data_IF_742348176489
#
_entry.id   IF_742348176489
#
_cell.length_a   1.000
_cell.length_b   1.000
_cell.length_c   1.000
_cell.angle_alpha   90.00
_cell.angle_beta   90.00
_cell.angle_gamma   90.00
#
_symmetry.space_group_name_H-M   'P 1'
#
loop_
_entity.id
_entity.type
_entity.pdbx_description
1 polymer ?
#
# COMPACT_ATOMS: atom_id res chain seq x y z
N UNK A 1 4.91 -34.48 -24.25
CA UNK A 1 5.81 -34.97 -24.59
C UNK A 1 5.68 -36.45 -25.86
N UNK A 2 5.97 -36.88 -26.61
CA UNK A 2 6.13 -37.90 -27.35
C UNK A 2 7.09 -39.14 -26.63
N UNK A 3 7.05 -40.18 -26.87
CA UNK A 3 7.23 -41.11 -26.43
C UNK A 3 8.24 -41.84 -27.58
N UNK A 4 9.30 -41.41 -27.13
CA UNK A 4 10.79 -41.85 -28.24
C UNK A 4 10.57 -43.41 -28.64
N UNK A 5 10.01 -44.51 -27.81
CA UNK A 5 9.66 -45.82 -28.18
C UNK A 5 8.54 -46.13 -28.75
N UNK A 6 7.61 -45.53 -28.87
CA UNK A 6 6.30 -46.06 -29.44
C UNK A 6 5.53 -44.73 -29.99
N UNK A 7 6.15 -43.85 -30.24
CA UNK A 7 5.43 -42.22 -30.40
C UNK A 7 4.33 -41.95 -30.20
N UNK A 8 3.85 -42.44 -28.71
CA UNK A 8 2.37 -42.30 -28.24
C UNK A 8 2.20 -41.30 -27.75
N UNK A 9 1.60 -40.20 -27.44
CA UNK A 9 1.38 -38.76 -26.56
C UNK A 9 -0.06 -38.95 -26.61
N UNK A 10 0.12 -37.93 -25.01
CA UNK A 10 -1.93 -37.71 -24.68
C UNK A 10 -1.62 -37.39 -23.27
N UNK A 11 -2.39 -36.84 -22.80
CA UNK A 11 -2.92 -36.61 -21.50
C UNK A 11 -3.17 -37.77 -20.83
N UNK A 12 -2.15 -37.55 -19.40
CA UNK A 12 -2.39 -38.47 -18.49
C UNK A 12 -3.22 -38.16 -16.89
N UNK A 13 -3.31 -36.56 -17.10
CA UNK A 13 -4.45 -36.31 -16.17
C UNK A 13 -5.42 -35.39 -16.53
N UNK A 14 -6.71 -34.56 -15.57
CA UNK A 14 -7.52 -33.75 -16.06
C UNK A 14 -7.91 -33.56 -14.43
N UNK A 15 -7.09 -32.66 -13.85
CA UNK A 15 -7.16 -32.16 -12.48
C UNK A 15 -7.27 -30.78 -12.59
N UNK A 16 -8.48 -30.10 -12.10
CA UNK A 16 -8.57 -28.98 -11.99
C UNK A 16 -7.73 -28.16 -10.85
N UNK A 17 -7.05 -27.28 -11.60
CA UNK A 17 -5.95 -26.55 -11.33
C UNK A 17 -4.89 -26.72 -11.00
N UNK A 18 -4.70 -27.86 -11.58
CA UNK A 18 -3.38 -28.52 -13.03
C UNK A 18 -2.52 -29.71 -11.37
N UNK A 19 -1.73 -30.06 -12.68
CA UNK A 19 -0.62 -30.90 -12.11
C UNK A 19 0.80 -30.64 -12.46
N UNK A 20 0.99 -29.68 -11.65
CA UNK A 20 2.62 -29.20 -11.24
C UNK A 20 3.72 -30.40 -11.29
N UNK A 21 4.90 -29.32 -11.13
CA UNK A 21 6.24 -30.32 -11.56
C UNK A 21 6.52 -31.73 -11.83
N UNK A 22 6.11 -32.56 -12.67
CA UNK A 22 5.98 -34.02 -12.47
C UNK A 22 7.40 -34.27 -12.94
N UNK A 23 7.99 -35.62 -12.11
CA UNK A 23 8.95 -36.44 -12.08
C UNK A 23 8.65 -38.07 -12.57
N UNK A 24 9.03 -38.30 -13.34
CA UNK A 24 8.45 -39.28 -14.19
C UNK A 24 9.65 -40.90 -13.21
N UNK A 25 9.64 -41.59 -12.74
CA UNK A 25 10.66 -42.90 -12.32
C UNK A 25 10.45 -43.72 -13.31
N UNK A 26 11.95 -44.16 -13.39
CA UNK A 26 12.62 -45.34 -14.11
C UNK A 26 11.46 -46.67 -14.28
N UNK A 27 10.59 -46.47 -13.55
CA UNK A 27 9.81 -47.82 -13.53
C UNK A 27 7.93 -47.29 -13.79
N UNK A 28 8.08 -45.91 -14.78
CA UNK A 28 7.12 -45.17 -15.51
C UNK A 28 6.16 -45.08 -14.19
N UNK A 29 6.42 -44.75 -12.99
CA UNK A 29 5.29 -44.11 -11.91
C UNK A 29 5.97 -42.59 -12.15
N UNK A 30 5.08 -41.70 -11.77
CA UNK A 30 4.84 -40.01 -12.12
C UNK A 30 4.26 -39.65 -10.78
N UNK A 31 5.40 -39.07 -9.95
CA UNK A 31 5.44 -37.80 -9.13
C UNK A 31 5.09 -36.78 -9.63
N UNK A 32 3.81 -35.62 -9.02
CA UNK A 32 3.55 -34.85 -9.19
C UNK A 32 3.36 -33.69 -7.90
N UNK A 33 3.10 -32.75 -8.16
CA UNK A 33 2.38 -31.55 -6.98
C UNK A 33 1.19 -31.35 -7.91
N UNK A 34 -0.33 -31.66 -6.53
CA UNK A 34 -1.43 -31.58 -6.90
C UNK A 34 -1.67 -30.24 -6.21
N UNK A 35 -2.44 -29.45 -6.06
CA UNK A 35 -3.09 -28.40 -5.62
C UNK A 35 -4.53 -28.79 -4.98
N UNK A 36 -4.82 -29.32 -4.29
CA UNK A 36 -6.83 -29.47 -3.72
C UNK A 36 -6.77 -28.86 -2.00
N UNK A 37 -8.34 -28.80 -1.68
CA UNK A 37 -8.29 -28.31 -0.58
C UNK A 37 -7.57 -26.90 0.31
N UNK A 38 -7.17 -25.91 -1.02
CA UNK A 38 -6.34 -24.74 -0.47
C UNK A 38 -4.63 -25.00 -0.25
N UNK A 39 -4.18 -26.38 -0.34
CA UNK A 39 -2.88 -26.74 -0.46
C UNK A 39 -2.41 -27.63 -1.36
N UNK A 40 -0.90 -27.50 -1.77
CA UNK A 40 -0.08 -28.34 -2.39
C UNK A 40 0.07 -29.52 -1.61
N UNK A 41 -0.39 -30.62 -2.30
CA UNK A 41 0.26 -32.03 -1.89
C UNK A 41 1.13 -32.86 -3.13
N UNK A 42 1.79 -33.60 -2.57
CA UNK A 42 2.57 -34.39 -3.45
C UNK A 42 2.02 -35.75 -3.38
N UNK A 43 1.60 -35.65 -4.54
CA UNK A 43 0.70 -37.36 -4.92
C UNK A 43 1.66 -37.93 -6.23
N UNK A 44 1.47 -39.24 -5.74
CA UNK A 44 1.48 -40.42 -6.90
C UNK A 44 1.41 -40.63 -7.62
N UNK A 45 1.19 -41.41 -9.08
CA UNK A 45 0.16 -41.88 -10.41
C UNK A 45 1.27 -43.38 -10.04
N UNK A 46 0.68 -44.23 -9.86
CA UNK A 46 1.25 -45.31 -9.83
C UNK A 46 0.88 -46.13 -11.44
N UNK A 47 0.72 -45.85 -12.54
CA UNK A 47 0.10 -46.11 -13.72
C UNK A 47 -0.49 -44.87 -14.58
N UNK A 48 0.00 -44.99 -16.05
CA UNK A 48 -0.31 -44.51 -16.96
C UNK A 48 -1.04 -44.63 -17.64
N UNK A 49 -2.25 -44.24 -17.47
CA UNK A 49 -3.72 -44.00 -18.66
C UNK A 49 -3.80 -42.80 -19.51
N UNK A 50 -3.89 -43.17 -20.50
CA UNK A 50 -4.04 -41.98 -21.70
C UNK A 50 -6.06 -41.29 -21.43
N UNK A 51 -5.93 -40.19 -20.94
CA UNK A 51 -7.25 -39.79 -21.42
C UNK A 51 -7.95 -39.63 -22.51
N UNK A 52 -8.75 -39.92 -23.12
CA UNK A 52 -9.70 -39.12 -23.92
C UNK A 52 -9.56 -37.63 -24.23
N UNK A 53 -9.43 -37.39 -25.41
CA UNK A 53 -8.92 -35.76 -25.69
C UNK A 53 -10.52 -35.09 -25.64
N UNK A 54 -11.60 -35.45 -25.74
CA UNK A 54 -12.85 -34.71 -25.68
C UNK A 54 -13.44 -34.73 -23.69
N UNK A 55 -12.53 -35.42 -22.57
CA UNK A 55 -12.73 -34.93 -21.61
C UNK A 55 -12.01 -34.08 -21.18
N UNK A 56 -10.65 -33.69 -21.62
CA UNK A 56 -9.42 -32.79 -21.25
C UNK A 56 -9.67 -31.49 -21.46
N UNK A 57 -10.71 -31.05 -22.76
CA UNK A 57 -10.88 -29.71 -23.17
C UNK A 57 -9.86 -28.79 -23.27
N UNK A 58 -8.56 -29.73 -23.53
CA UNK A 58 -7.68 -28.32 -24.02
C UNK A 58 -7.21 -29.41 -25.64
N UNK A 59 -7.30 -28.53 -26.86
CA UNK A 59 -6.66 -28.95 -28.08
C UNK A 59 -5.42 -29.78 -27.95
N UNK A 60 -5.37 -30.72 -29.05
CA UNK A 60 -4.38 -31.51 -29.01
C UNK A 60 -2.91 -31.32 -28.86
N UNK A 61 -2.86 -30.15 -29.84
CA UNK A 61 -1.30 -29.18 -29.67
C UNK A 61 -1.24 -28.30 -28.56
N UNK A 62 -2.11 -28.23 -27.49
CA UNK A 62 -1.69 -27.76 -26.88
C UNK A 62 -0.35 -27.54 -26.13
N UNK A 63 0.28 -28.74 -25.70
CA UNK A 63 1.90 -28.82 -25.31
C UNK A 63 2.02 -28.14 -26.16
N UNK A 64 2.48 -27.84 -27.01
CA UNK A 64 3.82 -26.96 -28.09
C UNK A 64 3.71 -25.99 -27.63
N UNK A 65 2.84 -24.87 -26.93
CA UNK A 65 2.90 -23.76 -26.29
C UNK A 65 3.83 -23.50 -25.65
N UNK A 66 4.26 -24.91 -24.95
CA UNK A 66 5.36 -24.24 -24.50
C UNK A 66 6.59 -25.34 -24.78
N UNK A 67 7.04 -24.80 -25.95
CA UNK A 67 7.94 -25.36 -27.24
C UNK A 67 9.20 -24.20 -27.00
N UNK A 68 8.93 -22.89 -26.82
CA UNK A 68 9.68 -21.92 -26.55
C UNK A 68 9.99 -21.69 -25.58
N UNK A 69 10.31 -22.56 -24.06
CA UNK A 69 10.54 -22.09 -22.88
C UNK A 69 11.90 -22.63 -23.18
N UNK A 70 12.74 -22.00 -22.01
CA UNK A 70 14.20 -22.89 -21.43
C UNK A 70 13.82 -24.28 -20.51
N UNK A 71 14.63 -25.00 -20.73
CA UNK A 71 14.67 -26.23 -20.28
C UNK A 71 14.51 -25.84 -18.80
N UNK A 72 14.03 -26.77 -17.74
CA UNK A 72 13.75 -26.57 -16.39
C UNK A 72 15.02 -26.92 -15.63
N UNK A 73 15.46 -25.69 -15.08
CA UNK A 73 16.64 -25.80 -14.33
C UNK A 73 16.56 -27.16 -13.04
N UNK A 74 17.33 -27.90 -13.46
CA UNK A 74 17.51 -28.94 -13.01
C UNK A 74 19.04 -28.98 -11.66
N UNK A 75 19.55 -27.91 -12.10
CA UNK A 75 21.08 -28.03 -11.05
C UNK A 75 20.91 -27.07 -10.14
N UNK A 76 21.05 -27.38 -9.14
CA UNK A 76 21.45 -26.63 -7.65
C UNK A 76 22.53 -25.43 -8.33
N UNK A 77 21.64 -24.40 -7.88
CA UNK A 77 22.31 -23.03 -8.26
C UNK A 77 23.49 -23.26 -6.78
N UNK A 78 25.24 -22.82 -7.67
CA UNK A 78 26.09 -22.52 -6.72
C UNK A 78 26.54 -21.31 -6.14
N UNK A 79 25.77 -20.39 -6.85
CA UNK A 79 26.40 -18.95 -6.87
C UNK A 79 26.07 -18.42 -5.55
N UNK A 80 27.47 -17.98 -5.11
CA UNK A 80 26.98 -16.82 -3.96
C UNK A 80 26.30 -16.48 -3.29
N UNK A 81 25.58 -16.09 -2.59
CA UNK A 81 24.28 -15.56 -1.69
C UNK A 81 24.85 -13.84 -1.57
N UNK A 82 24.37 -12.91 -2.48
CA UNK A 82 24.42 -11.41 -2.28
C UNK A 82 23.67 -11.12 -0.80
N UNK A 83 24.07 -10.06 -0.38
CA UNK A 83 22.63 -9.22 0.33
C UNK A 83 22.25 -8.50 -0.66
N UNK A 84 20.60 -8.30 -0.14
CA UNK A 84 20.06 -7.41 -0.86
C UNK A 84 20.17 -6.57 -0.79
N UNK A 85 20.02 -5.54 -1.57
CA UNK A 85 20.32 -4.42 -1.91
C UNK A 85 18.73 -3.32 -2.30
N UNK A 86 18.63 -2.44 -1.48
CA UNK A 86 16.98 -2.04 -1.52
C UNK A 86 17.00 -1.01 -2.99
N UNK A 87 15.85 -1.85 -3.82
CA UNK A 87 15.42 -1.24 -4.95
C UNK A 87 14.04 -0.36 -4.70
N UNK A 88 14.06 0.86 -5.34
CA UNK A 88 13.14 1.46 -5.65
C UNK A 88 12.29 1.52 -7.19
N UNK A 89 10.81 1.02 -7.23
CA UNK A 89 10.31 1.74 -8.65
C UNK A 89 10.51 3.16 -8.24
N UNK A 90 10.44 4.07 -9.73
CA UNK A 90 9.64 5.74 -9.61
C UNK A 90 8.55 5.45 -8.48
N UNK A 91 9.12 6.93 -8.29
CA UNK A 91 7.67 7.12 -7.28
C UNK A 91 6.38 7.72 -8.25
N UNK A 92 5.45 6.93 -7.49
CA UNK A 92 4.06 7.26 -8.41
C UNK A 92 3.58 8.91 -7.73
N UNK A 93 3.04 9.87 -8.71
CA UNK A 93 2.41 10.56 -8.49
C UNK A 93 1.08 10.58 -8.89
N UNK A 94 0.03 11.50 -8.48
CA UNK A 94 -0.82 10.55 -9.01
C UNK A 94 -1.94 12.37 -8.44
N UNK A 95 -2.32 12.88 -9.51
CA UNK A 95 -3.05 14.44 -9.90
C UNK A 95 -4.75 14.01 -8.77
N UNK A 96 -4.71 15.09 -8.47
CA UNK A 96 -6.21 14.74 -7.41
C UNK A 96 -6.52 16.27 -7.36
N UNK A 97 -7.99 16.47 -7.65
CA UNK A 97 -9.07 17.43 -7.32
C UNK A 97 -9.84 17.23 -6.18
N UNK A 98 -10.15 17.78 -5.40
CA UNK A 98 -11.07 18.13 -4.56
C UNK A 98 -11.93 19.23 -4.24
N UNK A 99 -13.22 19.35 -3.86
CA UNK A 99 -14.05 20.21 -3.67
C UNK A 99 -14.16 20.95 -2.14
N UNK A 100 -13.79 22.18 -1.46
CA UNK A 100 -13.39 22.15 -0.34
C UNK A 100 -13.74 23.21 -0.36
N UNK A 101 -15.15 24.03 1.06
CA UNK A 101 -15.75 25.07 1.30
C UNK A 101 -16.41 25.91 -0.06
N UNK A 102 -16.84 25.42 -0.88
CA UNK A 102 -16.83 25.95 -2.13
C UNK A 102 -15.76 26.35 -3.38
N UNK A 103 -14.66 26.09 -3.16
CA UNK A 103 -13.38 26.03 -4.10
C UNK A 103 -13.03 24.61 -4.42
N UNK A 104 -12.31 24.98 -5.60
CA UNK A 104 -11.43 24.13 -5.83
C UNK A 104 -10.13 23.77 -5.25
N UNK A 105 -9.78 22.74 -5.11
CA UNK A 105 -7.84 22.23 -4.53
C UNK A 105 -7.89 21.21 -4.71
N UNK A 106 -6.82 21.59 -6.41
CA UNK A 106 -6.25 20.91 -7.29
C UNK A 106 -4.88 20.55 -6.24
N UNK A 107 -4.42 18.95 -6.43
CA UNK A 107 -3.10 18.79 -5.67
C UNK A 107 -2.56 17.45 -6.75
N UNK A 108 -1.80 16.90 -5.62
CA UNK A 108 -1.26 15.69 -5.85
C UNK A 108 -1.04 14.39 -4.56
N UNK A 109 -1.11 13.39 -4.95
CA UNK A 109 -0.33 12.54 -3.66
C UNK A 109 0.94 11.78 -4.55
N UNK A 110 1.86 11.81 -3.54
CA UNK A 110 2.87 10.43 -3.85
C UNK A 110 3.16 9.11 -3.36
N UNK A 111 3.76 8.25 -3.71
CA UNK A 111 3.88 6.83 -3.48
C UNK A 111 5.09 6.17 -4.00
N UNK A 112 5.77 5.99 -3.05
CA UNK A 112 6.45 4.84 -3.22
C UNK A 112 7.18 3.99 -2.17
N UNK A 113 7.62 2.14 -2.45
CA UNK A 113 7.53 1.61 -1.64
C UNK A 113 9.13 1.08 -2.66
N UNK A 114 9.61 0.23 -1.54
CA UNK A 114 10.47 -0.74 -1.77
C UNK A 114 10.20 -2.42 -2.24
N UNK A 115 11.08 -2.78 -3.22
CA UNK A 115 9.91 -3.73 -3.75
C UNK A 115 9.39 -4.85 -2.88
N UNK A 116 10.48 -5.31 -1.72
CA UNK A 116 9.95 -6.09 -0.62
C UNK A 116 9.57 -5.65 0.67
N UNK A 117 9.18 -4.06 -0.02
CA UNK A 117 8.22 -3.34 1.21
C UNK A 117 9.56 -3.18 2.24
N UNK A 118 10.55 -2.75 2.22
CA UNK A 118 11.11 -2.39 3.33
C UNK A 118 10.86 -1.30 3.65
N UNK A 119 10.83 -0.58 3.00
CA UNK A 119 9.89 1.33 3.36
C UNK A 119 9.29 1.62 2.22
N UNK A 120 8.48 2.28 2.76
CA UNK A 120 7.18 3.11 2.05
C UNK A 120 7.02 4.19 2.82
N UNK A 121 7.08 4.89 1.41
CA UNK A 121 6.92 6.81 1.62
C UNK A 121 5.18 6.87 1.05
N UNK A 122 4.56 7.66 1.64
CA UNK A 122 3.06 8.05 0.82
C UNK A 122 2.91 9.60 1.68
N UNK A 123 2.44 10.73 0.76
CA UNK A 123 2.07 12.01 1.04
C UNK A 123 1.02 12.50 0.23
N UNK A 124 1.02 13.69 0.24
CA UNK A 124 0.09 14.89 -0.61
C UNK A 124 0.33 16.05 -0.12
N UNK A 125 0.21 16.94 -1.24
CA UNK A 125 0.25 18.05 -1.21
C UNK A 125 -1.16 18.94 -1.99
N UNK A 126 -2.27 20.01 -1.52
CA UNK A 126 -2.69 20.37 -2.30
C UNK A 126 -3.18 22.01 -1.60
N UNK A 127 -3.64 23.08 -2.39
CA UNK A 127 -3.59 23.99 -2.27
C UNK A 127 -5.07 24.68 -3.44
N UNK A 128 -5.65 25.15 -2.32
CA UNK A 128 -7.04 26.07 -3.39
C UNK A 128 -6.82 27.25 -3.28
N UNK A 129 -8.06 28.45 -4.15
CA UNK A 129 -7.82 29.99 -4.13
C UNK A 129 -7.62 30.99 -2.98
N UNK A 130 -8.41 30.27 -2.05
CA UNK A 130 -8.23 30.68 -0.58
C UNK A 130 -7.22 30.27 -0.18
N UNK A 131 -6.00 29.99 -0.17
CA UNK A 131 -4.42 29.02 0.13
C UNK A 131 -4.82 28.34 1.45
N UNK A 132 -6.12 27.54 1.30
CA UNK A 132 -6.00 26.35 2.13
C UNK A 132 -5.33 25.51 1.61
N UNK A 133 -4.20 25.35 2.52
CA UNK A 133 -2.99 24.05 2.13
C UNK A 133 -3.45 22.82 2.72
N UNK A 134 -3.45 21.46 2.33
CA UNK A 134 -3.05 20.32 2.68
C UNK A 134 -1.40 19.56 2.21
N UNK A 135 -0.91 19.81 3.58
CA UNK A 135 -0.05 18.84 2.92
C UNK A 135 0.41 17.39 4.16
N UNK A 136 0.48 16.28 3.80
CA UNK A 136 0.34 15.19 4.50
C UNK A 136 1.98 14.33 3.78
N UNK A 137 2.75 13.65 5.21
CA UNK A 137 3.53 12.94 4.84
C UNK A 137 3.56 11.50 5.63
N UNK A 138 3.63 10.49 5.38
CA UNK A 138 3.73 8.84 6.30
C UNK A 138 4.80 8.26 5.44
N UNK A 139 5.45 7.65 6.97
CA UNK A 139 6.57 7.01 6.10
C UNK A 139 6.58 6.21 7.03
N UNK A 140 6.66 4.80 6.58
CA UNK A 140 6.91 3.07 7.32
C UNK A 140 8.20 2.82 6.73
N UNK A 141 9.49 2.13 8.21
CA UNK A 141 10.18 1.76 7.77
C UNK A 141 10.11 0.41 8.04
N UNK A 142 9.72 -0.76 7.62
CA UNK A 142 9.49 -2.00 8.23
C UNK A 142 11.38 -3.00 7.93
N UNK A 143 12.19 -2.47 7.74
CA UNK A 143 13.04 -3.07 7.20
C UNK A 143 13.92 -3.76 8.65
N UNK A 144 13.37 -2.91 10.21
CA UNK A 144 13.52 -3.39 11.79
C UNK A 144 12.59 -4.20 12.45
N UNK A 145 12.74 -4.97 13.30
CA UNK A 145 11.45 -5.29 14.00
C UNK A 145 11.83 -4.41 15.31
N UNK A 146 11.23 -3.93 16.06
CA UNK A 146 9.58 -3.30 15.12
C UNK A 146 9.74 -2.39 13.70
N UNK A 147 8.38 -2.29 13.30
CA UNK A 147 8.68 -1.28 12.24
C UNK A 147 8.00 -0.21 13.24
N UNK A 148 9.36 0.61 12.95
CA UNK A 148 9.08 2.34 12.48
C UNK A 148 8.18 2.83 11.72
N UNK A 149 7.46 3.71 12.12
CA UNK A 149 6.69 4.88 11.72
C UNK A 149 7.00 6.47 12.08
N UNK A 150 6.13 6.91 10.75
CA UNK A 150 6.22 8.81 10.81
C UNK A 150 4.81 8.98 10.23
N UNK A 151 4.76 9.88 10.61
CA UNK A 151 3.40 10.89 9.97
C UNK A 151 3.08 11.70 10.56
N UNK A 152 2.57 13.12 9.56
CA UNK A 152 3.17 14.27 9.41
C UNK A 152 1.94 14.89 8.96
N UNK A 153 1.22 16.14 9.39
CA UNK A 153 0.10 17.11 8.52
C UNK A 153 0.52 18.54 9.38
N UNK A 154 0.32 19.12 7.63
CA UNK A 154 -0.07 20.56 7.82
C UNK A 154 -1.20 20.89 7.41
N UNK A 155 -2.34 21.52 7.59
CA UNK A 155 -3.36 21.92 7.00
C UNK A 155 -3.24 23.51 7.41
N UNK A 156 -4.56 24.16 6.78
CA UNK A 156 -4.36 25.38 7.12
C UNK A 156 -5.97 25.91 6.30
N UNK A 157 -6.73 26.72 6.98
CA UNK A 157 -8.30 27.01 6.68
C UNK A 157 -8.12 28.33 6.72
N UNK A 158 -8.71 29.51 5.58
CA UNK A 158 -9.03 30.48 5.61
C UNK A 158 -10.47 30.66 5.76
N UNK A 159 -10.77 31.99 6.26
CA UNK A 159 -12.13 32.09 6.45
C UNK A 159 -12.20 33.94 6.95
N UNK A 160 -13.58 34.41 5.82
CA UNK A 160 -13.41 35.59 6.69
C UNK A 160 -15.17 36.07 7.33
N UNK A 161 -15.03 36.34 8.98
CA UNK A 161 -16.47 36.73 9.93
C UNK A 161 -16.15 38.27 9.25
N UNK A 162 -17.74 38.77 9.09
CA UNK A 162 -18.28 40.17 9.41
C UNK A 162 -18.92 40.14 10.16
N UNK A 163 -18.81 40.92 11.29
CA UNK A 163 -19.33 41.67 12.46
C UNK A 163 -19.88 42.59 12.73
N UNK A 164 -20.55 42.90 13.64
CA UNK A 164 -20.45 44.59 14.12
C UNK A 164 -20.28 44.46 15.73
N UNK A 165 -19.25 45.65 15.76
CA UNK A 165 -18.70 46.31 17.00
C UNK A 165 -19.94 46.97 17.65
N UNK A 166 -20.34 46.93 18.79
CA UNK A 166 -21.70 47.23 19.48
C UNK A 166 -22.67 47.74 18.95
N UNK A 167 -22.93 47.25 17.78
CA UNK A 167 -24.02 47.00 16.69
C UNK A 167 -23.48 48.46 15.87
N UNK A 168 -22.58 49.07 15.72
CA UNK A 168 -22.27 50.82 14.92
C UNK A 168 -21.51 50.30 14.04
N UNK A 169 -20.26 49.78 14.11
CA UNK A 169 -19.09 50.17 13.91
C UNK A 169 -19.35 48.30 12.93
N UNK A 170 -19.12 48.23 11.66
CA UNK A 170 -18.85 46.84 10.84
C UNK A 170 -17.83 46.93 11.00
N UNK A 171 -17.26 45.55 11.71
CA UNK A 171 -15.64 44.42 11.89
C UNK A 171 -15.40 43.64 10.38
N UNK A 172 -14.31 43.86 9.78
CA UNK A 172 -14.23 42.26 8.72
C UNK A 172 -13.28 41.54 9.67
N UNK A 173 -13.13 40.28 9.91
CA UNK A 173 -12.25 39.58 10.85
C UNK A 173 -12.10 38.19 9.43
N UNK A 174 -10.41 38.82 9.22
CA UNK A 174 -9.75 37.43 8.59
C UNK A 174 -9.15 36.31 9.87
N UNK A 175 -9.86 34.80 9.59
CA UNK A 175 -9.39 33.81 10.94
C UNK A 175 -9.35 33.24 9.57
N UNK A 176 -7.39 32.70 9.99
CA UNK A 176 -6.58 31.25 9.76
C UNK A 176 -6.27 30.84 10.59
N UNK A 177 -7.05 29.06 10.42
CA UNK A 177 -6.59 28.47 11.30
C UNK A 177 -5.37 27.50 10.84
N UNK A 178 -4.66 26.89 11.40
CA UNK A 178 -3.54 26.07 11.41
C UNK A 178 -3.47 24.87 12.12
N UNK A 179 -3.15 23.88 11.16
CA UNK A 179 -2.86 22.47 11.99
C UNK A 179 -1.44 22.09 11.79
N UNK A 180 -0.72 21.73 12.39
CA UNK A 180 0.69 20.98 12.57
C UNK A 180 0.80 19.95 13.76
N UNK A 181 0.44 18.31 13.25
CA UNK A 181 1.05 17.42 13.73
C UNK A 181 2.24 16.49 13.15
N UNK A 182 2.66 15.81 14.48
CA UNK A 182 3.44 14.75 13.94
C UNK A 182 3.71 13.46 14.85
N UNK A 183 2.90 12.58 14.60
CA UNK A 183 3.24 11.35 15.42
C UNK A 183 4.06 10.48 14.56
N UNK A 184 4.89 9.67 15.72
CA UNK A 184 5.87 8.75 15.54
C UNK A 184 5.97 7.70 16.28
N UNK A 185 6.14 6.39 15.95
CA UNK A 185 6.11 5.28 16.78
C UNK A 185 6.19 4.19 16.36
N UNK A 186 5.84 3.08 16.82
CA UNK A 186 6.59 1.66 16.27
C UNK A 186 4.98 0.38 16.72
N UNK A 187 5.67 -0.66 15.28
CA UNK A 187 4.28 -1.34 15.39
C UNK A 187 5.24 -3.04 15.30
N UNK A 188 5.03 -3.49 16.80
CA UNK A 188 5.64 -4.80 16.42
C UNK A 188 4.50 -6.33 16.49
N UNK A 189 4.28 -6.72 15.66
CA UNK A 189 3.61 -8.43 15.35
C UNK A 189 4.01 -9.21 16.73
N UNK A 190 3.16 -9.64 17.43
CA UNK A 190 3.18 -10.49 18.40
C UNK A 190 1.97 -11.77 17.87
N UNK A 191 2.35 -12.85 17.38
CA UNK A 191 2.07 -13.88 17.75
C UNK A 191 -0.14 -14.14 17.12
N UNK A 192 0.11 -13.02 15.37
CA UNK A 192 -1.17 -13.18 15.01
C UNK A 192 -2.06 -11.63 15.42
N UNK A 193 -1.24 -10.97 16.17
CA UNK A 193 -2.23 -10.01 16.70
C UNK A 193 -0.57 -8.36 16.59
N UNK A 194 -0.56 -7.10 16.59
CA UNK A 194 -0.28 -6.18 15.93
C UNK A 194 -0.31 -5.46 17.33
N UNK A 195 0.81 -5.00 18.16
CA UNK A 195 0.70 -3.92 18.85
C UNK A 195 1.39 -2.58 18.68
N UNK A 196 0.74 -1.56 18.63
CA UNK A 196 0.98 -0.33 18.05
C UNK A 196 1.16 0.60 19.30
N UNK A 197 2.64 1.31 19.47
CA UNK A 197 2.34 1.97 20.46
C UNK A 197 3.19 3.86 19.61
N UNK A 198 2.75 4.94 19.80
CA UNK A 198 3.11 5.76 19.08
C UNK A 198 2.78 7.03 20.13
N UNK A 199 3.56 8.14 19.57
CA UNK A 199 3.94 9.39 20.38
C UNK A 199 3.40 10.65 19.71
N UNK A 200 2.29 11.42 20.21
CA UNK A 200 1.60 12.34 19.45
C UNK A 200 1.88 13.58 19.77
N UNK A 201 2.50 14.94 18.93
CA UNK A 201 2.90 16.30 19.16
C UNK A 201 1.80 16.84 18.52
N UNK A 202 1.25 18.07 18.18
CA UNK A 202 0.26 18.53 18.06
C UNK A 202 -0.04 20.29 18.33
N UNK A 203 -0.12 21.06 16.98
CA UNK A 203 -0.04 22.29 17.73
C UNK A 203 -1.94 22.89 16.44
N UNK A 204 -2.60 23.46 17.01
CA UNK A 204 -3.80 23.66 16.37
C UNK A 204 -3.66 25.40 16.60
N UNK A 205 -3.80 26.37 15.96
CA UNK A 205 -3.39 27.88 16.12
C UNK A 205 -4.93 28.66 15.32
N UNK A 206 -5.45 29.78 15.68
CA UNK A 206 -5.58 30.68 14.96
C UNK A 206 -5.34 31.64 15.07
N UNK A 207 -5.07 32.58 14.13
CA UNK A 207 -4.76 34.16 13.39
C UNK A 207 -5.88 34.68 13.12
N UNK A 208 -6.13 35.98 13.58
CA UNK A 208 -7.27 37.11 13.58
C UNK A 208 -6.51 38.31 13.33
N UNK A 209 -7.09 38.43 12.09
CA UNK A 209 -6.64 40.00 11.35
C UNK A 209 -8.40 40.55 10.95
N UNK A 210 -8.44 41.94 12.50
CA UNK A 210 -9.34 42.36 12.21
C UNK A 210 -9.27 44.06 12.04
N UNK A 211 -10.02 43.76 11.06
CA UNK A 211 -10.22 45.10 10.08
C UNK A 211 -11.43 46.15 10.52
N UNK A 212 -11.38 47.53 10.90
CA UNK A 212 -12.02 48.49 11.04
C UNK A 212 -12.58 49.34 9.98
N UNK A 213 -13.01 49.27 8.93
CA UNK A 213 -13.19 49.73 7.65
C UNK A 213 -13.47 51.60 7.89
N UNK A 214 -14.48 51.70 8.95
CA UNK A 214 -14.82 52.91 8.97
C UNK A 214 -13.92 53.95 9.58
N UNK A 215 -12.99 53.02 10.43
CA UNK A 215 -11.92 54.33 11.39
C UNK A 215 -10.01 53.84 10.89
N UNK A 216 -10.03 53.21 9.83
CA UNK A 216 -8.97 52.81 9.14
C UNK A 216 -7.94 51.98 10.67
N UNK A 217 -8.51 51.46 11.25
CA UNK A 217 -7.83 50.32 12.43
C UNK A 217 -7.48 49.06 11.93
N UNK A 218 -6.68 48.25 12.16
CA UNK A 218 -6.11 47.27 11.70
C UNK A 218 -5.63 46.60 13.09
N UNK A 219 -6.00 45.50 13.13
CA UNK A 219 -5.86 45.16 14.73
C UNK A 219 -5.39 43.11 14.54
N UNK A 220 -3.83 42.88 15.20
CA UNK A 220 -4.28 41.04 14.96
C UNK A 220 -4.19 40.42 15.97
N UNK A 221 -4.79 39.10 16.16
CA UNK A 221 -4.41 38.27 17.43
C UNK A 221 -4.10 37.09 17.08
N UNK A 222 -3.66 35.99 17.81
CA UNK A 222 -3.24 35.03 17.40
C UNK A 222 -2.98 34.01 19.16
N UNK A 223 -3.72 33.49 18.76
CA UNK A 223 -3.71 31.70 19.92
C UNK A 223 -3.82 30.37 19.63
N UNK A 224 -3.10 29.87 20.80
CA UNK A 224 -3.01 28.28 20.56
C UNK A 224 -4.47 27.85 21.30
N UNK A 225 -5.68 27.07 20.07
CA UNK A 225 -6.92 26.22 20.51
C UNK A 225 -6.50 25.30 21.55
N UNK A 226 -5.70 24.54 20.64
CA UNK A 226 -5.13 23.48 21.46
C UNK A 226 -3.30 23.14 21.21
N UNK A 227 -2.53 22.84 22.19
CA UNK A 227 -1.04 22.72 21.77
C UNK A 227 -0.71 21.55 23.40
N UNK A 228 -0.35 19.81 22.27
CA UNK A 228 -0.19 19.26 23.07
C UNK A 228 0.45 18.05 23.24
N UNK A 229 1.10 17.13 23.67
CA UNK A 229 1.42 15.63 23.37
C UNK A 229 0.88 14.43 23.74
N UNK A 230 0.22 13.70 23.52
CA UNK A 230 -0.38 12.13 23.46
C UNK A 230 0.61 11.18 23.06
N UNK A 231 0.18 10.34 23.90
CA UNK A 231 0.83 8.61 23.91
C UNK A 231 0.06 7.86 23.71
N UNK A 232 -0.14 6.97 22.57
CA UNK A 232 -1.33 6.06 22.12
C UNK A 232 -0.76 4.91 22.41
N UNK A 233 -1.38 3.66 22.73
CA UNK A 233 -0.95 2.19 22.64
C UNK A 233 -2.36 1.79 21.84
N UNK A 234 -2.40 1.06 20.23
CA UNK A 234 -3.56 -0.17 19.94
C UNK A 234 -3.21 -0.94 19.57
N UNK A 235 -4.01 -2.48 20.72
CA UNK A 235 -3.56 -3.50 19.79
C UNK A 235 -4.59 -3.92 19.35
N UNK A 236 -4.37 -4.74 18.21
CA UNK A 236 -5.26 -5.46 17.35
C UNK A 236 -5.31 -6.93 17.18
N UNK A 237 -5.56 -7.62 17.19
CA UNK A 237 -6.28 -9.11 16.86
C UNK A 237 -6.42 -9.45 15.89
N UNK A 238 -5.93 -10.31 14.91
CA UNK A 238 -6.69 -11.25 13.68
C UNK A 238 -6.97 -12.42 13.97
N UNK A 239 -8.14 -12.56 14.63
CA UNK A 239 -9.07 -13.23 14.96
C UNK A 239 -9.29 -14.24 13.39
N UNK A 240 -8.86 -14.98 12.89
CA UNK A 240 -9.18 -16.14 11.55
C UNK A 240 -10.17 -17.21 12.12
#
# INVERSE_FOLDING_TARGET
MVNPIDTTSGYITNITGGAFMPDIAKDGRVLFSLYKNGAYTISLLDSIHLIQEDFVGYSPNYYQNNSGFSEPILTLNKTEAKPYVDQFPNMFIMPKVMMDYGTLKPGFYFYSSEVINRLSVFGGASLNKLNDVDLFFIFDFKRFYPTLFFETFYLTRNTTDNSKYQGIYDIEDDIKFRLVQFRTGMKIPIFGSLLELSGTRQWYRAFINQNLPSEGIEAGAAYDYFRGWSLSGDWSLDMV
#
